data_IF_307222119460
#
_entry.id   IF_307222119460
#
_cell.length_a   1.000
_cell.length_b   1.000
_cell.length_c   1.000
_cell.angle_alpha   90.00
_cell.angle_beta   90.00
_cell.angle_gamma   90.00
#
_symmetry.space_group_name_H-M   'P 1'
#
loop_
_entity.id
_entity.type
_entity.pdbx_description
1 polymer ?
#
# COMPACT_ATOMS: atom_id res chain seq x y z
N UNK A 1 11.99 13.44 -22.02
CA UNK A 1 9.97 13.41 -22.15
C UNK A 1 9.76 12.60 -20.73
N UNK A 2 8.81 12.96 -20.38
CA UNK A 2 8.26 12.07 -19.02
C UNK A 2 8.22 10.53 -19.53
N UNK A 3 8.72 9.42 -18.67
CA UNK A 3 8.50 8.46 -19.19
C UNK A 3 6.74 7.73 -18.71
N UNK A 4 6.30 7.02 -19.05
CA UNK A 4 4.64 6.27 -18.93
C UNK A 4 4.85 6.08 -17.14
N UNK A 5 5.92 5.85 -16.91
CA UNK A 5 5.55 5.93 -14.81
C UNK A 5 5.41 6.98 -13.90
N UNK A 6 6.91 7.83 -14.86
CA UNK A 6 6.25 9.17 -14.28
C UNK A 6 4.99 9.91 -14.52
N UNK A 7 4.31 9.59 -15.40
CA UNK A 7 3.11 10.58 -16.24
C UNK A 7 1.92 9.92 -15.08
N UNK A 8 1.82 7.95 -14.73
CA UNK A 8 0.82 7.50 -14.13
C UNK A 8 1.33 7.85 -12.20
N UNK A 9 2.80 7.92 -11.83
CA UNK A 9 2.77 8.35 -10.74
C UNK A 9 2.49 9.77 -10.11
N UNK A 10 3.68 10.90 -10.92
CA UNK A 10 3.02 12.29 -11.00
C UNK A 10 2.41 13.20 -11.50
N UNK A 11 1.68 12.98 -12.08
CA UNK A 11 0.96 14.04 -13.54
C UNK A 11 -0.13 14.09 -12.19
N UNK A 12 -0.48 15.34 -11.74
CA UNK A 12 -1.90 15.80 -10.99
C UNK A 12 -3.12 15.71 -11.44
N UNK A 13 -3.35 15.35 -12.48
CA UNK A 13 -4.60 14.85 -13.31
C UNK A 13 -5.23 13.98 -12.98
N UNK A 14 -4.09 12.88 -12.41
CA UNK A 14 -4.66 11.55 -12.06
C UNK A 14 -4.73 11.23 -10.66
N UNK A 15 -4.53 12.31 -10.00
CA UNK A 15 -4.25 12.38 -8.39
C UNK A 15 -5.99 11.68 -7.90
N UNK A 16 -7.11 11.88 -8.05
CA UNK A 16 -7.99 11.36 -7.55
C UNK A 16 -8.48 10.29 -7.83
N UNK A 17 -8.18 9.29 -8.96
CA UNK A 17 -7.85 8.33 -9.62
C UNK A 17 -7.27 7.47 -8.68
N UNK A 18 -5.95 7.81 -8.13
CA UNK A 18 -4.63 7.48 -7.71
C UNK A 18 -5.50 7.03 -5.88
N UNK A 19 -5.75 8.12 -5.20
CA UNK A 19 -6.84 7.82 -4.33
C UNK A 19 -7.73 7.12 -4.56
N UNK A 20 -8.75 7.19 -5.23
CA UNK A 20 -9.87 6.32 -5.67
C UNK A 20 -9.49 4.79 -5.44
N UNK A 21 -8.31 4.30 -6.25
CA UNK A 21 -7.62 3.06 -6.56
C UNK A 21 -6.83 2.86 -5.22
N UNK A 22 -6.49 3.59 -4.61
CA UNK A 22 -5.80 3.17 -2.87
C UNK A 22 -7.17 2.65 -1.97
N UNK A 23 -7.95 3.53 -2.04
CA UNK A 23 -9.05 2.96 -1.22
C UNK A 23 -9.93 1.78 -1.68
N UNK A 24 -9.99 1.50 -2.75
CA UNK A 24 -10.82 0.37 -3.49
C UNK A 24 -10.02 -0.93 -3.39
N UNK A 25 -8.51 -0.69 -3.47
CA UNK A 25 -7.59 -1.88 -3.18
C UNK A 25 -7.87 -2.37 -1.89
N UNK A 26 -7.94 -1.32 -1.10
CA UNK A 26 -7.88 -1.17 0.53
C UNK A 26 -8.83 -1.88 1.08
N UNK A 27 -9.96 -1.54 0.28
CA UNK A 27 -11.23 -2.14 0.47
C UNK A 27 -11.21 -3.87 0.06
N UNK A 28 -10.81 -4.13 -0.80
CA UNK A 28 -10.63 -5.55 -1.79
C UNK A 28 -9.73 -6.33 -0.36
N UNK A 29 -8.88 -6.04 -0.09
CA UNK A 29 -7.48 -6.31 0.89
C UNK A 29 -8.17 -7.12 1.87
N UNK A 30 -8.87 -6.16 2.56
CA UNK A 30 -9.92 -5.96 4.16
C UNK A 30 -10.99 -7.41 4.15
N UNK A 31 -11.71 -7.12 2.67
CA UNK A 31 -12.48 -8.16 2.18
C UNK A 31 -12.29 -9.06 1.99
N UNK A 32 -11.18 -9.23 1.04
CA UNK A 32 -10.71 -10.79 0.81
C UNK A 32 -9.74 -11.86 2.22
N UNK A 33 -8.87 -10.61 3.14
CA UNK A 33 -8.27 -10.92 3.97
C UNK A 33 -9.11 -11.72 5.12
N UNK A 34 -10.63 -11.20 5.00
CA UNK A 34 -11.64 -11.98 5.83
C UNK A 34 -12.32 -13.00 5.35
N UNK A 35 -12.33 -13.38 3.82
CA UNK A 35 -13.00 -14.77 3.86
C UNK A 35 -12.19 -15.93 4.19
N UNK A 36 -13.25 -16.80 4.90
CA UNK A 36 -12.48 -17.86 5.46
C UNK A 36 -12.00 -19.20 3.77
N UNK A 37 -10.46 -19.20 4.28
CA UNK A 37 -9.91 -19.85 3.20
C UNK A 37 -9.50 -19.30 1.83
N UNK A 38 -9.82 -17.60 1.62
CA UNK A 38 -8.92 -16.73 0.69
C UNK A 38 -7.47 -17.17 0.72
N UNK A 39 -7.31 -16.89 2.12
CA UNK A 39 -5.90 -16.47 2.34
C UNK A 39 -4.86 -18.15 2.02
N UNK A 40 -5.27 -19.14 2.34
CA UNK A 40 -5.05 -20.48 2.16
C UNK A 40 -4.63 -20.82 0.48
N UNK A 41 -5.70 -19.96 -0.48
CA UNK A 41 -5.22 -20.23 -1.80
C UNK A 41 -4.58 -19.84 -2.64
N UNK A 42 -4.69 -18.16 -1.93
CA UNK A 42 -3.52 -17.60 -2.47
C UNK A 42 -2.41 -17.63 -1.75
N UNK A 43 -2.12 -17.94 -0.74
CA UNK A 43 -0.85 -19.06 -0.09
C UNK A 43 -0.48 -19.91 -1.30
N UNK A 44 -0.91 -20.26 -1.82
CA UNK A 44 -0.76 -21.51 -2.49
C UNK A 44 0.35 -20.43 -3.75
N UNK A 45 -0.26 -19.53 -4.51
CA UNK A 45 0.30 -18.33 -5.47
C UNK A 45 2.06 -17.87 -4.81
N UNK A 46 1.73 -17.56 -3.84
CA UNK A 46 2.66 -16.69 -3.45
C UNK A 46 2.95 -16.41 -2.38
N UNK A 47 4.00 -16.14 -1.23
CA UNK A 47 4.18 -16.60 0.01
C UNK A 47 3.06 -15.04 0.63
N UNK A 48 3.37 -14.59 1.85
CA UNK A 48 2.59 -13.88 3.17
C UNK A 48 3.39 -12.41 2.36
N UNK A 49 4.75 -12.73 2.55
CA UNK A 49 5.86 -11.39 2.53
C UNK A 49 5.36 -10.88 1.14
N UNK A 50 5.83 -12.11 -0.05
CA UNK A 50 5.22 -11.20 -1.25
C UNK A 50 3.96 -10.63 -1.20
N UNK A 51 2.90 -10.97 -1.18
CA UNK A 51 1.27 -10.70 -0.84
C UNK A 51 1.44 -9.39 -0.23
N UNK A 52 2.00 -9.39 1.09
CA UNK A 52 1.65 -8.40 1.57
C UNK A 52 2.96 -7.28 1.24
N UNK A 53 3.87 -7.36 0.88
CA UNK A 53 5.15 -6.36 0.05
C UNK A 53 4.92 -5.71 -1.45
N UNK A 54 3.74 -6.17 -2.25
CA UNK A 54 2.90 -6.42 -3.58
C UNK A 54 1.81 -5.04 -3.07
N UNK A 55 1.15 -5.77 -2.37
CA UNK A 55 -0.44 -4.72 -2.01
C UNK A 55 -0.06 -4.03 -0.94
N UNK A 56 0.70 -3.56 -0.46
CA UNK A 56 0.99 -2.50 0.31
C UNK A 56 1.89 -1.62 -0.03
N UNK A 57 2.89 -2.14 -0.76
CA UNK A 57 3.55 -1.56 -2.08
C UNK A 57 3.11 -0.49 -2.95
N UNK A 58 2.17 -1.17 -3.68
CA UNK A 58 1.11 -0.70 -4.18
C UNK A 58 0.71 0.28 -3.43
N UNK A 59 -0.34 0.35 -2.92
CA UNK A 59 -1.06 1.28 -2.35
C UNK A 59 -0.19 3.02 -1.12
N UNK A 60 1.30 2.65 -1.18
CA UNK A 60 2.19 3.64 -0.73
C UNK A 60 2.41 4.40 -2.13
N UNK A 61 2.57 3.70 -3.35
CA UNK A 61 3.30 4.52 -4.04
C UNK A 61 1.71 4.98 -4.71
N UNK A 62 0.40 4.83 -4.73
CA UNK A 62 -0.57 5.22 -4.69
C UNK A 62 -1.00 6.44 -3.94
N UNK A 63 -0.69 6.61 -2.89
CA UNK A 63 -1.06 7.33 -1.81
C UNK A 63 0.25 8.51 -1.65
N UNK A 64 1.82 8.31 -2.70
CA UNK A 64 2.35 8.99 -2.58
C UNK A 64 1.89 10.00 -3.50
N UNK A 65 1.37 9.44 -5.12
CA UNK A 65 0.73 10.39 -5.97
C UNK A 65 -0.27 10.56 -6.09
N UNK A 66 -1.19 10.43 -4.78
CA UNK A 66 -2.22 11.25 -4.35
C UNK A 66 -2.22 12.07 -3.24
N UNK A 67 -1.20 12.44 -2.95
CA UNK A 67 -0.62 14.06 -1.81
C UNK A 67 -0.28 14.72 -3.07
N UNK A 68 -0.84 15.95 -2.38
CA UNK A 68 -0.66 17.53 -3.16
C UNK A 68 -0.23 18.47 -2.33
N UNK A 69 1.44 17.71 -2.15
CA UNK A 69 2.22 18.03 -0.96
C UNK A 69 3.75 18.26 -1.88
N UNK A 70 4.53 18.65 -1.00
CA UNK A 70 5.89 18.29 -1.83
C UNK A 70 6.38 16.72 -1.67
N UNK A 71 7.13 16.32 -2.35
CA UNK A 71 8.30 14.98 -2.54
C UNK A 71 7.83 14.23 -0.88
N UNK A 72 8.82 14.98 0.17
CA UNK A 72 9.08 14.76 1.13
C UNK A 72 7.71 14.18 2.19
N UNK A 73 6.82 15.63 1.82
CA UNK A 73 5.79 15.45 2.39
C UNK A 73 4.84 13.78 1.97
N UNK A 74 4.78 13.66 0.72
CA UNK A 74 4.07 12.72 -0.22
C UNK A 74 4.64 11.55 0.31
N UNK A 75 5.98 11.08 0.45
CA UNK A 75 6.61 10.11 1.52
C UNK A 75 6.10 9.94 2.27
N UNK A 76 6.12 11.17 3.51
CA UNK A 76 5.80 10.74 5.29
C UNK A 76 4.39 10.34 5.09
N UNK A 77 3.54 11.08 4.30
CA UNK A 77 2.34 10.80 4.45
C UNK A 77 1.84 9.31 3.70
N UNK A 78 2.74 8.57 3.07
CA UNK A 78 2.46 7.47 2.30
C UNK A 78 2.36 6.21 3.70
N UNK A 79 3.69 6.49 3.98
CA UNK A 79 4.51 5.68 4.90
C UNK A 79 3.72 5.73 6.18
N UNK A 80 2.98 6.91 6.70
CA UNK A 80 2.27 6.85 7.78
C UNK A 80 0.23 6.11 7.09
N UNK A 81 0.39 6.43 6.30
CA UNK A 81 -1.27 5.96 5.61
C UNK A 81 -1.19 4.69 5.40
N UNK A 82 0.13 3.46 5.41
CA UNK A 82 0.39 2.48 5.24
C UNK A 82 0.19 1.77 6.51
N UNK A 83 1.10 2.80 7.65
CA UNK A 83 1.45 2.20 8.93
C UNK A 83 -0.06 2.38 9.47
N UNK A 84 -1.16 3.26 9.50
CA UNK A 84 -2.29 3.01 9.87
C UNK A 84 -3.41 1.84 9.14
N UNK A 85 -3.01 1.54 7.94
CA UNK A 85 -4.03 0.50 7.43
C UNK A 85 -3.20 -0.54 7.22
N UNK A 86 -2.23 -0.87 7.74
CA UNK A 86 -1.97 -2.26 7.96
C UNK A 86 -2.21 -2.25 9.47
N UNK A 87 -2.10 -1.39 10.75
CA UNK A 87 -2.35 -1.70 11.82
C UNK A 87 -4.05 -2.06 11.51
N UNK A 88 -4.74 -1.52 11.14
CA UNK A 88 -6.32 -2.14 10.83
C UNK A 88 -6.44 -3.38 10.68
N UNK A 89 -6.00 -3.67 8.91
CA UNK A 89 -5.46 -4.97 9.01
C UNK A 89 -5.40 -5.93 9.63
N UNK A 90 -4.26 -6.21 10.56
CA UNK A 90 -3.92 -7.10 11.24
C UNK A 90 -5.00 -6.92 12.81
N UNK A 91 -5.40 -5.81 12.93
CA UNK A 91 -6.37 -6.14 14.31
C UNK A 91 -7.97 -6.38 13.66
N UNK A 92 -8.28 -6.43 12.46
CA UNK A 92 -9.65 -7.08 11.61
C UNK A 92 -9.12 -8.11 11.82
N UNK A 93 -7.78 -8.86 11.16
CA UNK A 93 -7.45 -9.76 11.33
C UNK A 93 -7.63 -10.62 13.00
N UNK A 94 -6.64 -10.17 13.95
CA UNK A 94 -7.36 -10.72 15.03
C UNK A 94 -8.15 -10.87 15.64
N UNK A 95 -9.47 -10.35 15.06
CA UNK A 95 -10.90 -10.79 15.59
C UNK A 95 -11.72 -11.35 15.24
N UNK A 96 -11.00 -12.22 13.76
CA UNK A 96 -11.55 -13.21 13.24
C UNK A 96 -11.36 -14.84 13.44
N UNK A 97 -11.97 -15.56 13.93
CA UNK A 97 -11.41 -16.93 14.76
C UNK A 97 -10.81 -17.95 14.52
N UNK A 98 -10.43 -17.48 12.83
CA UNK A 98 -9.96 -18.42 11.69
C UNK A 98 -8.81 -17.95 11.23
N UNK A 99 -8.57 -16.66 12.08
CA UNK A 99 -7.05 -15.44 11.48
C UNK A 99 -6.03 -15.12 12.95
N UNK A 100 -5.65 -15.33 12.51
CA UNK A 100 -4.27 -14.34 13.93
C UNK A 100 -3.87 -13.05 12.87
N UNK A 101 -3.77 -12.31 13.71
CA UNK A 101 -3.39 -10.65 13.66
C UNK A 101 -1.56 -10.87 13.40
N UNK A 102 -0.84 -11.25 12.80
CA UNK A 102 0.75 -11.33 12.88
C UNK A 102 1.63 -9.74 12.60
N UNK A 103 1.73 -9.52 13.43
CA UNK A 103 2.98 -8.02 13.46
C UNK A 103 3.75 -8.27 12.73
N UNK A 104 4.48 -9.40 12.71
CA UNK A 104 4.95 -9.27 11.28
C UNK A 104 5.25 -9.20 10.35
N UNK A 105 3.53 -9.39 9.82
CA UNK A 105 3.10 -8.87 8.00
C UNK A 105 3.16 -7.09 8.60
N UNK A 106 2.50 -6.75 9.28
CA UNK A 106 2.36 -5.03 9.73
C UNK A 106 4.08 -4.87 9.32
N UNK A 107 4.75 -4.91 10.03
CA UNK A 107 6.36 -4.93 9.66
C UNK A 107 7.10 -4.63 7.97
N UNK A 108 6.12 -5.83 7.78
CA UNK A 108 6.55 -6.25 5.91
C UNK A 108 5.53 -4.89 5.33
N UNK A 109 4.78 -4.89 5.67
CA UNK A 109 4.02 -3.39 4.87
C UNK A 109 4.76 -2.21 4.94
N UNK A 110 5.02 -1.75 6.49
CA UNK A 110 6.19 -0.33 6.52
C UNK A 110 7.00 -0.80 6.09
N UNK A 111 7.73 -1.48 5.97
CA UNK A 111 9.21 -1.75 5.10
C UNK A 111 9.06 -1.66 3.63
N UNK A 112 8.18 -2.17 3.13
CA UNK A 112 7.19 -1.65 1.63
C UNK A 112 7.28 -0.55 1.46
N UNK A 113 6.27 0.27 2.16
CA UNK A 113 6.11 1.50 1.86
C UNK A 113 7.52 2.80 1.97
N UNK A 114 8.08 2.20 2.83
CA UNK A 114 9.23 2.97 3.53
C UNK A 114 10.18 3.10 2.17
N UNK A 115 10.40 2.04 1.51
CA UNK A 115 11.15 1.89 0.20
C UNK A 115 10.84 2.01 -0.73
N UNK A 116 9.44 1.94 -1.33
CA UNK A 116 8.68 2.63 -2.05
C UNK A 116 8.46 4.49 -2.11
N UNK A 117 8.20 4.56 -1.01
CA UNK A 117 8.48 6.22 -0.56
C UNK A 117 10.05 6.66 -0.49
N UNK A 118 10.93 5.98 -0.42
CA UNK A 118 12.34 6.38 -0.54
C UNK A 118 12.70 6.41 -2.16
N UNK A 119 12.08 5.51 -2.78
CA UNK A 119 12.55 5.04 -4.62
C UNK A 119 11.71 6.85 -5.03
N UNK A 120 10.11 6.96 -4.66
CA UNK A 120 9.17 8.18 -5.27
C UNK A 120 10.15 9.00 -5.02
N UNK A 121 10.21 9.57 -3.78
CA UNK A 121 11.14 10.40 -3.39
C UNK A 121 12.36 10.86 -4.15
N UNK A 122 13.23 10.34 -4.51
CA UNK A 122 14.35 10.17 -5.14
C UNK A 122 14.01 10.40 -6.85
N UNK A 123 12.83 9.79 -7.52
CA UNK A 123 12.64 10.34 -8.81
C UNK A 123 11.53 11.50 -8.80
N UNK A 124 11.21 11.81 -7.63
CA UNK A 124 10.06 12.69 -7.80
C UNK A 124 10.65 14.07 -8.50
N UNK A 125 10.04 14.58 -9.61
CA UNK A 125 10.64 16.28 -10.24
C UNK A 125 10.96 16.80 -8.50
N UNK A 126 11.84 17.42 -8.72
CA UNK A 126 12.49 18.62 -8.26
C UNK A 126 11.64 19.88 -8.79
N UNK A 127 10.51 20.61 -8.19
CA UNK A 127 10.08 22.08 -8.23
C UNK A 127 10.75 23.28 -7.71
#
# INVERSE_FOLDING_TARGET
MPTFLSLLVFDPRWRIWRLRSAIAIYAAILVMGSVPGARAEIGMVASGIVLHSLAYGTLAALLFGATAASPARSAVTAVLGIMAMGAVDELVQSMLPYRNGNPADWLVDVTAALLIALVLWRLAPRR
#
